data_IF_307542904326
#
_entry.id   IF_307542904326
#
_cell.length_a   1.000
_cell.length_b   1.000
_cell.length_c   1.000
_cell.angle_alpha   90.00
_cell.angle_beta   90.00
_cell.angle_gamma   90.00
#
_symmetry.space_group_name_H-M   'P 1'
#
loop_
_entity.id
_entity.type
_entity.pdbx_description
1 polymer ?
#
# COMPACT_ATOMS: atom_id res chain seq x y z
N UNK A 1 17.09 -0.85 -1.21
CA UNK A 1 15.97 -2.06 -0.38
C UNK A 1 14.92 -1.18 -0.22
N UNK A 2 13.86 -1.66 -1.08
CA UNK A 2 12.26 -1.25 -1.03
C UNK A 2 11.93 -1.14 0.25
N UNK A 3 10.66 0.12 0.93
CA UNK A 3 10.41 -0.20 1.51
C UNK A 3 9.55 -0.83 2.25
N UNK A 4 9.12 -1.25 3.43
CA UNK A 4 8.67 -2.04 4.18
C UNK A 4 6.61 -2.11 3.63
N UNK A 5 6.52 -0.71 3.93
CA UNK A 5 5.09 -0.44 3.09
C UNK A 5 4.80 -0.70 1.53
N UNK A 6 5.55 -0.13 0.97
CA UNK A 6 5.69 -0.35 -0.49
C UNK A 6 5.19 -1.69 -1.12
N UNK A 7 6.22 -2.44 -0.42
CA UNK A 7 6.33 -4.04 -1.09
C UNK A 7 5.29 -4.06 -0.49
N UNK A 8 4.32 -3.95 0.76
CA UNK A 8 2.92 -4.81 1.09
C UNK A 8 1.52 -3.62 -0.11
N UNK A 9 1.84 -2.29 -0.01
CA UNK A 9 1.11 -2.23 -1.17
C UNK A 9 1.00 -2.81 -2.96
N UNK A 10 2.40 -2.83 -3.14
CA UNK A 10 2.05 -3.64 -4.04
C UNK A 10 1.79 -5.10 -4.30
N UNK A 11 1.88 -5.92 -3.40
CA UNK A 11 1.02 -7.00 -2.82
C UNK A 11 -0.57 -7.01 -2.83
N UNK A 12 -0.76 -5.82 -2.09
CA UNK A 12 -2.15 -5.91 -2.18
C UNK A 12 -3.05 -5.42 -3.34
N UNK A 13 -1.57 -5.11 -4.58
CA UNK A 13 -2.40 -4.64 -6.00
C UNK A 13 -2.20 -5.54 -7.20
N UNK A 14 -1.45 -6.56 -6.72
CA UNK A 14 -1.25 -7.73 -7.98
C UNK A 14 -2.33 -8.32 -7.84
N UNK A 15 -2.76 -8.96 -7.04
CA UNK A 15 -4.30 -9.61 -6.81
C UNK A 15 -5.13 -8.86 -7.66
N UNK A 16 -5.77 -7.58 -7.81
CA UNK A 16 -6.48 -6.69 -8.48
C UNK A 16 -6.51 -5.15 -8.23
N UNK A 17 -6.62 -4.56 -9.53
CA UNK A 17 -6.97 -2.79 -8.53
C UNK A 17 -7.80 -2.73 -7.74
N UNK A 18 -7.84 -1.82 -6.75
CA UNK A 18 -7.98 -1.28 -5.80
C UNK A 18 -8.14 0.20 -5.55
N UNK A 19 -9.20 0.64 -4.70
CA UNK A 19 -8.94 1.81 -4.05
C UNK A 19 -8.38 2.18 -2.92
N UNK A 20 -7.92 3.16 -2.44
CA UNK A 20 -6.73 3.76 -1.58
C UNK A 20 -7.17 3.18 -0.18
N UNK A 21 -8.64 2.63 0.20
CA UNK A 21 -9.24 1.93 1.53
C UNK A 21 -9.36 0.96 1.67
N UNK A 22 -8.81 0.42 0.16
CA UNK A 22 -8.93 -1.41 0.24
C UNK A 22 -7.75 -1.51 0.20
N UNK A 23 -6.76 -0.71 -0.43
CA UNK A 23 -5.00 -1.12 0.14
C UNK A 23 -5.10 -1.02 1.19
N UNK A 24 -5.55 -0.33 2.23
CA UNK A 24 -4.98 -0.24 3.35
C UNK A 24 -6.08 -1.21 3.91
N UNK A 25 -6.87 -1.97 3.87
CA UNK A 25 -7.47 -2.64 4.50
C UNK A 25 -6.76 -4.32 4.40
N UNK A 26 -6.01 -4.49 2.83
CA UNK A 26 -5.65 -5.64 2.47
C UNK A 26 -4.28 -5.62 2.85
N UNK A 27 -3.46 -4.62 3.12
CA UNK A 27 -2.15 -4.14 3.91
C UNK A 27 -2.24 -4.12 5.24
N UNK A 28 -3.26 -4.19 6.00
CA UNK A 28 -3.32 -4.69 7.57
C UNK A 28 -3.58 -5.74 7.71
N UNK A 29 -4.92 -7.15 6.80
CA UNK A 29 -4.66 -8.33 6.90
C UNK A 29 -3.71 -8.99 6.21
N UNK A 30 -3.03 -8.98 5.20
CA UNK A 30 -1.78 -9.61 4.88
C UNK A 30 -0.89 -9.17 5.68
N UNK A 31 -0.61 -8.59 6.45
CA UNK A 31 0.21 -8.40 8.00
C UNK A 31 0.09 -8.92 8.97
N UNK A 32 -0.99 -9.20 9.17
CA UNK A 32 -2.01 -9.50 10.63
C UNK A 32 -1.75 -8.18 11.84
N UNK A 33 -1.82 -6.75 10.57
CA UNK A 33 -2.00 -5.99 11.76
C UNK A 33 -0.53 -5.03 12.04
N UNK A 34 0.51 -5.82 11.74
CA UNK A 34 1.80 -5.63 11.54
C UNK A 34 2.16 -3.67 10.80
N UNK A 35 1.62 -3.72 9.75
CA UNK A 35 1.65 -3.05 9.10
C UNK A 35 -0.06 -2.04 8.52
N UNK A 36 -0.64 -0.92 9.63
CA UNK A 36 -1.39 -0.31 9.20
C UNK A 36 -1.32 1.06 8.18
N UNK A 37 -1.99 1.29 7.53
CA UNK A 37 -1.87 2.63 6.13
C UNK A 37 -2.89 3.22 6.60
N UNK A 38 -2.43 4.35 8.21
CA UNK A 38 -3.83 5.54 7.64
C UNK A 38 -3.98 6.63 6.69
N UNK A 39 -5.12 7.14 6.80
CA UNK A 39 -5.37 7.80 5.81
C UNK A 39 -4.24 8.58 4.81
N UNK A 40 -3.74 9.45 5.75
CA UNK A 40 -2.15 10.51 5.40
C UNK A 40 -1.27 9.92 5.11
N UNK A 41 -1.23 8.88 5.92
CA UNK A 41 0.43 7.42 5.59
C UNK A 41 -0.28 7.04 4.34
N UNK A 42 -1.28 6.30 3.92
CA UNK A 42 -1.66 6.00 2.80
C UNK A 42 -1.37 6.49 1.52
N UNK A 43 -2.08 7.69 1.44
CA UNK A 43 -2.43 8.68 -0.17
C UNK A 43 -0.94 9.16 -0.17
N UNK A 44 0.04 9.94 0.73
CA UNK A 44 1.78 9.70 0.70
C UNK A 44 2.39 9.18 -0.11
N UNK A 45 1.93 7.55 0.43
CA UNK A 45 2.61 6.26 0.05
C UNK A 45 2.22 6.06 -1.48
N UNK A 46 0.83 6.04 -2.04
CA UNK A 46 0.71 6.08 -3.26
C UNK A 46 0.92 7.23 -4.25
N UNK A 47 1.01 8.27 -3.78
CA UNK A 47 1.87 9.87 -4.33
C UNK A 47 2.96 9.22 -4.55
N UNK A 48 3.80 8.51 -3.60
CA UNK A 48 5.56 9.00 -3.70
C UNK A 48 5.53 7.78 -5.00
N UNK A 49 5.13 6.50 -4.73
CA UNK A 49 4.96 5.63 -5.50
C UNK A 49 4.38 5.45 -7.11
N UNK A 50 3.49 6.02 -7.23
CA UNK A 50 3.37 6.91 -8.54
C UNK A 50 4.57 7.87 -9.09
N UNK A 51 4.75 8.42 -8.34
CA UNK A 51 6.28 9.42 -9.09
C UNK A 51 7.48 8.92 -9.31
N UNK A 52 7.23 7.75 -8.65
CA UNK A 52 8.88 6.45 -8.91
C UNK A 52 7.91 5.54 -10.16
N UNK A 53 6.99 5.57 -10.67
CA UNK A 53 6.41 4.37 -11.25
C UNK A 53 6.43 3.34 -10.97
N UNK A 54 6.15 3.35 -10.03
CA UNK A 54 5.60 1.53 -9.41
C UNK A 54 4.38 1.70 -9.27
N UNK A 55 3.32 2.06 -9.78
CA UNK A 55 1.60 1.83 -9.78
C UNK A 55 0.95 2.77 -10.68
#
# INVERSE_FOLDING_TARGET
MLRSNWFQVLLALADAPAHGSEVARRVKSQTEGSTTLWPATLYRTLDEMSDSGLI
#
